data_IF_086624924044
#
_entry.id   IF_086624924044
#
_cell.length_a   1.000
_cell.length_b   1.000
_cell.length_c   1.000
_cell.angle_alpha   90.00
_cell.angle_beta   90.00
_cell.angle_gamma   90.00
#
_symmetry.space_group_name_H-M   'P 1'
#
loop_
_entity.id
_entity.type
_entity.pdbx_description
1 polymer ?
#
# COMPACT_ATOMS: atom_id res chain seq x y z
N UNK A 1 14.61 10.44 6.27
CA UNK A 1 13.52 10.00 5.58
C UNK A 1 14.01 9.00 4.51
N UNK A 2 15.33 9.22 3.87
CA UNK A 2 15.85 7.96 2.86
C UNK A 2 16.07 6.63 3.86
N UNK A 3 16.27 6.22 4.90
CA UNK A 3 16.05 4.57 5.52
C UNK A 3 14.55 4.43 5.59
N UNK A 4 13.61 4.97 5.68
CA UNK A 4 11.80 4.67 5.50
C UNK A 4 11.48 4.43 3.88
N UNK A 5 12.02 5.61 3.26
CA UNK A 5 11.66 5.18 1.81
C UNK A 5 12.60 4.16 1.42
N UNK A 6 13.64 3.67 1.64
CA UNK A 6 14.94 2.50 1.21
C UNK A 6 13.84 1.18 1.83
N UNK A 7 13.62 1.75 3.04
CA UNK A 7 12.51 0.30 3.64
C UNK A 7 11.18 -0.16 3.14
N UNK A 8 10.58 0.66 2.34
CA UNK A 8 9.43 1.12 2.07
C UNK A 8 9.68 0.35 0.11
N UNK A 9 10.16 0.83 -0.17
CA UNK A 9 10.79 0.00 -1.70
C UNK A 9 11.14 -1.18 -1.42
N UNK A 10 12.19 -1.80 -0.78
CA UNK A 10 12.28 -3.30 -0.77
C UNK A 10 10.85 -3.73 -0.26
N UNK A 11 10.42 -4.35 0.63
CA UNK A 11 8.93 -3.97 1.41
C UNK A 11 8.08 -4.31 0.18
N UNK A 12 7.86 -3.08 -0.52
CA UNK A 12 6.95 -3.33 -1.96
C UNK A 12 7.05 -4.32 -2.44
N UNK A 13 8.96 -4.21 -3.05
CA UNK A 13 8.84 -5.13 -4.36
C UNK A 13 8.57 -6.67 -3.94
N UNK A 14 9.01 -6.78 -2.41
CA UNK A 14 8.67 -8.40 -1.80
C UNK A 14 7.28 -8.59 -1.69
N UNK A 15 6.24 -7.58 -1.55
CA UNK A 15 4.76 -7.68 -1.76
C UNK A 15 4.50 -7.86 -2.72
N UNK A 16 4.32 -6.73 -3.50
CA UNK A 16 4.05 -7.24 -4.49
C UNK A 16 4.25 -8.53 -5.47
N UNK A 17 5.18 -8.96 -5.44
CA UNK A 17 6.02 -10.53 -5.44
C UNK A 17 5.06 -11.66 -5.37
N UNK A 18 4.74 -11.29 -4.08
CA UNK A 18 4.16 -12.75 -3.14
C UNK A 18 2.58 -12.10 -3.21
N UNK A 19 2.33 -11.02 -3.48
CA UNK A 19 0.66 -10.97 -3.92
C UNK A 19 0.57 -11.59 -5.83
N UNK A 20 1.58 -11.25 -6.26
CA UNK A 20 1.26 -11.48 -7.55
C UNK A 20 1.45 -13.29 -7.81
N UNK A 21 1.89 -13.91 -6.53
CA UNK A 21 2.43 -15.35 -7.09
C UNK A 21 1.12 -16.25 -5.83
N UNK A 22 1.21 -15.40 -4.92
CA UNK A 22 0.31 -16.37 -3.46
C UNK A 22 -1.17 -15.67 -3.35
N UNK A 23 -1.62 -14.19 -3.90
CA UNK A 23 -3.14 -13.81 -3.82
C UNK A 23 -2.85 -13.63 -2.17
N UNK A 24 -2.00 -13.50 -1.71
CA UNK A 24 -2.34 -13.96 0.16
C UNK A 24 -0.93 -12.89 0.92
N UNK A 25 -1.35 -11.81 1.61
CA UNK A 25 -0.57 -11.47 2.65
C UNK A 25 -0.95 -11.57 3.63
N UNK A 26 0.27 -12.24 5.00
CA UNK A 26 -0.44 -13.11 5.77
C UNK A 26 -0.16 -11.70 6.97
N UNK A 27 -0.71 -11.94 7.66
CA UNK A 27 -0.29 -11.23 9.38
C UNK A 27 1.06 -10.87 9.90
N UNK A 28 2.09 -11.76 9.34
CA UNK A 28 3.06 -11.92 9.76
C UNK A 28 4.40 -11.01 9.23
N UNK A 29 4.29 -11.19 7.72
CA UNK A 29 4.80 -10.21 6.89
C UNK A 29 4.25 -8.81 7.13
N UNK A 30 2.81 -8.38 7.35
CA UNK A 30 2.11 -7.41 7.93
C UNK A 30 3.61 -6.58 9.09
N UNK A 31 3.37 -7.55 9.90
CA UNK A 31 3.77 -7.32 11.03
C UNK A 31 5.31 -7.03 11.03
N UNK A 32 6.55 -7.84 9.77
CA UNK A 32 7.87 -7.51 10.08
C UNK A 32 7.49 -6.18 9.27
N UNK A 33 6.85 -5.78 8.44
CA UNK A 33 7.01 -4.67 7.57
C UNK A 33 6.50 -3.32 8.83
N UNK A 34 5.69 -3.69 9.54
CA UNK A 34 5.54 -2.52 10.69
C UNK A 34 7.13 -2.54 11.83
N UNK A 35 7.07 -3.39 11.87
CA UNK A 35 8.50 -3.76 13.09
C UNK A 35 9.33 -2.63 12.12
N UNK A 36 9.90 -3.08 10.48
CA UNK A 36 11.11 -2.58 9.89
C UNK A 36 10.58 -1.19 9.80
N UNK A 37 9.72 -0.38 9.60
CA UNK A 37 9.04 0.83 9.76
C UNK A 37 9.27 2.06 10.83
N UNK A 38 8.57 1.19 11.89
CA UNK A 38 9.17 1.25 12.77
C UNK A 38 10.42 1.77 13.68
N UNK A 39 11.06 0.80 13.73
CA UNK A 39 12.89 0.78 13.86
C UNK A 39 13.44 1.95 12.75
N UNK A 40 12.67 1.84 11.15
CA UNK A 40 13.39 3.19 10.73
C UNK A 40 12.98 4.00 10.85
N UNK A 41 11.61 4.78 11.41
CA UNK A 41 10.91 6.08 11.68
C UNK A 41 11.21 6.48 13.12
N UNK A 42 11.70 5.52 13.68
CA UNK A 42 12.45 5.64 15.06
C UNK A 42 13.81 6.42 15.11
N UNK A 43 14.58 5.80 13.76
CA UNK A 43 15.90 6.12 13.76
C UNK A 43 16.16 7.44 12.70
N UNK A 44 15.09 7.95 12.74
CA UNK A 44 15.17 9.25 11.51
C UNK A 44 14.02 10.19 12.42
N UNK A 45 13.69 10.20 13.55
CA UNK A 45 12.62 10.86 14.32
C UNK A 45 11.38 11.28 13.37
N UNK A 46 10.73 10.31 12.42
CA UNK A 46 10.00 10.98 11.59
C UNK A 46 8.24 10.95 12.62
N UNK A 47 7.93 11.33 11.57
CA UNK A 47 6.21 12.05 12.22
C UNK A 47 5.61 10.85 11.70
N UNK A 48 4.66 10.54 12.78
CA UNK A 48 3.84 9.54 12.58
C UNK A 48 2.02 9.98 12.45
N UNK A 49 1.76 9.52 11.84
CA UNK A 49 0.21 10.16 10.88
C UNK A 49 -0.55 9.39 10.95
N UNK A 50 -0.97 9.64 12.88
CA UNK A 50 -2.35 8.55 13.45
C UNK A 50 -3.60 8.91 12.30
N UNK A 51 -4.34 10.20 12.62
CA UNK A 51 -5.25 10.36 11.74
C UNK A 51 -5.70 9.82 10.50
N UNK A 52 -4.85 10.32 9.44
CA UNK A 52 -4.31 9.73 8.14
C UNK A 52 -5.01 7.94 8.33
N UNK A 53 -4.06 7.24 8.82
CA UNK A 53 -4.24 5.91 9.27
C UNK A 53 -5.57 5.74 9.94
N UNK A 54 -5.98 6.15 11.06
CA UNK A 54 -7.88 5.87 10.75
C UNK A 54 -8.26 6.44 9.97
N UNK A 55 -8.41 7.23 9.42
CA UNK A 55 -9.51 7.47 7.88
C UNK A 55 -8.84 6.12 6.73
N UNK A 56 -7.71 6.14 6.77
CA UNK A 56 -7.54 5.29 5.35
C UNK A 56 -8.10 3.93 5.72
N UNK A 57 -7.82 3.58 7.15
CA UNK A 57 -8.12 2.04 7.86
C UNK A 57 -9.99 2.00 7.64
N UNK A 58 -11.15 3.36 7.65
CA UNK A 58 -12.44 3.18 7.89
C UNK A 58 -12.99 3.29 6.19
N UNK A 59 -11.63 3.89 5.46
CA UNK A 59 -12.60 3.88 3.99
C UNK A 59 -11.99 2.81 3.50
N UNK A 60 -10.95 2.02 3.64
CA UNK A 60 -10.63 0.44 3.21
C UNK A 60 -11.57 -0.33 3.91
N UNK A 61 -12.11 -0.32 5.42
CA UNK A 61 -12.91 -1.33 5.54
C UNK A 61 -14.21 -1.16 4.82
N UNK A 62 -14.59 0.12 4.10
CA UNK A 62 -16.07 -0.09 3.14
C UNK A 62 -15.41 -0.76 2.16
N UNK A 63 -14.28 -0.63 1.77
CA UNK A 63 -13.81 -1.13 0.51
C UNK A 63 -13.88 -2.67 0.36
N UNK A 64 -13.75 -3.35 2.09
CA UNK A 64 -13.82 -4.59 2.62
C UNK A 64 -15.04 -4.94 1.87
N UNK A 65 -16.33 -4.86 2.28
CA UNK A 65 -17.43 -5.31 2.34
C UNK A 65 -17.59 -5.04 0.58
N UNK A 66 -16.70 -4.33 -0.46
CA UNK A 66 -16.66 -4.32 -1.75
C UNK A 66 -15.90 -5.78 -2.74
N UNK A 67 -15.36 -6.39 -1.35
CA UNK A 67 -14.67 -7.04 -1.95
C UNK A 67 -12.89 -6.91 -2.11
N UNK A 68 -12.86 -5.88 -1.45
CA UNK A 68 -11.38 -5.69 -0.87
C UNK A 68 -10.88 -6.55 -0.26
N UNK A 69 -9.33 -7.25 -0.55
CA UNK A 69 -8.53 -8.04 0.37
C UNK A 69 -8.56 -7.49 2.25
N UNK A 70 -8.59 -8.32 3.15
CA UNK A 70 -8.75 -7.79 4.65
C UNK A 70 -6.92 -7.75 4.75
N UNK A 71 -5.85 -8.08 3.42
CA UNK A 71 -4.20 -7.99 3.81
C UNK A 71 -4.51 -6.35 2.85
N UNK A 72 -4.96 -6.19 2.11
CA UNK A 72 -4.58 -5.17 1.66
C UNK A 72 -4.97 -3.83 1.99
N UNK A 73 -6.23 -3.81 2.92
CA UNK A 73 -6.69 -3.01 4.18
C UNK A 73 -5.56 -2.83 5.34
N UNK A 74 -5.13 -3.83 5.93
CA UNK A 74 -4.08 -4.16 6.33
C UNK A 74 -2.57 -2.90 6.11
N UNK A 75 -2.39 -3.58 4.77
CA UNK A 75 -1.28 -3.09 4.32
C UNK A 75 -1.40 -1.34 4.14
N UNK A 76 -2.67 -1.17 3.09
CA UNK A 76 -2.76 0.71 3.30
C UNK A 76 -3.19 0.92 4.55
N UNK A 77 -3.30 0.50 5.27
CA UNK A 77 -3.37 1.36 6.87
C UNK A 77 -2.41 1.03 7.61
N UNK A 78 -0.86 0.26 7.67
CA UNK A 78 0.28 0.14 7.91
C UNK A 78 0.87 1.70 7.44
N UNK A 79 0.78 1.68 5.75
CA UNK A 79 1.66 2.52 4.73
C UNK A 79 1.23 4.11 5.33
N UNK A 80 -0.11 4.27 5.17
CA UNK A 80 -0.83 5.68 5.71
C UNK A 80 -0.26 5.92 6.73
N UNK A 81 0.13 5.32 7.93
CA UNK A 81 0.63 6.09 9.27
C UNK A 81 1.97 6.46 8.93
N UNK A 82 2.71 6.17 7.81
CA UNK A 82 4.11 6.73 7.94
C UNK A 82 4.35 7.35 6.94
N UNK A 83 3.55 7.54 5.32
CA UNK A 83 3.58 8.03 4.59
C UNK A 83 2.55 9.01 4.15
N UNK A 84 1.58 9.38 4.59
CA UNK A 84 0.60 10.31 4.41
C UNK A 84 0.67 10.91 5.38
N UNK A 85 0.72 13.10 5.09
CA UNK A 85 0.73 13.53 5.69
C UNK A 85 -0.74 13.70 5.66
N UNK A 86 -1.42 14.37 6.46
CA UNK A 86 -3.19 15.15 6.74
C UNK A 86 -2.48 16.47 6.26
N UNK A 87 -2.17 16.11 4.78
CA UNK A 87 -2.36 17.20 3.71
C UNK A 87 -3.57 16.91 2.29
N UNK A 88 -4.01 17.99 2.06
CA UNK A 88 -5.08 17.45 1.00
C UNK A 88 -4.66 17.39 -0.42
N UNK A 89 -3.06 17.82 -0.31
CA UNK A 89 -2.06 17.22 -1.86
C UNK A 89 -1.67 15.93 -1.52
N UNK A 90 -1.10 15.56 -0.66
CA UNK A 90 -0.95 14.33 0.10
C UNK A 90 -1.86 13.19 -0.58
N UNK A 91 -3.48 13.08 0.03
CA UNK A 91 -4.37 12.68 0.11
C UNK A 91 -4.69 12.51 -1.74
N UNK A 92 -4.91 13.62 -2.34
CA UNK A 92 -5.12 14.07 -4.06
C UNK A 92 -3.71 12.76 -4.56
N UNK A 93 -2.63 12.80 -4.23
CA UNK A 93 -1.46 12.50 -4.92
C UNK A 93 -1.64 11.04 -4.55
N UNK A 94 -1.66 10.57 -3.55
CA UNK A 94 -2.44 8.77 -3.10
C UNK A 94 -3.13 8.20 -4.13
N UNK A 95 -4.56 9.11 -3.93
CA UNK A 95 -5.35 8.75 -4.81
C UNK A 95 -4.83 8.83 -6.15
N UNK A 96 -4.67 9.51 -6.89
CA UNK A 96 -3.59 9.45 -7.88
C UNK A 96 -2.90 8.58 -8.76
N UNK A 97 -2.16 8.50 -7.52
CA UNK A 97 -1.04 7.21 -7.91
C UNK A 97 -1.29 6.07 -7.69
N UNK A 98 -2.92 6.06 -6.62
CA UNK A 98 -3.13 4.48 -6.86
C UNK A 98 -3.86 4.14 -8.17
N UNK A 99 -4.82 5.07 -8.37
CA UNK A 99 -5.65 5.12 -9.59
C UNK A 99 -4.78 4.96 -11.00
N UNK A 100 -3.97 5.64 -11.04
CA UNK A 100 -2.67 5.09 -12.10
C UNK A 100 -2.10 3.59 -12.68
N UNK A 101 -1.67 3.65 -10.99
CA UNK A 101 -1.14 2.14 -10.98
C UNK A 101 -1.93 1.04 -11.22
N UNK A 102 -2.83 0.96 -10.62
CA UNK A 102 -4.64 0.24 -10.57
C UNK A 102 -4.79 0.56 -12.50
N UNK A 103 -4.91 1.30 -12.94
CA UNK A 103 -5.08 0.93 -14.28
C UNK A 103 -4.13 0.67 -15.31
N UNK A 104 -2.34 0.75 -14.89
CA UNK A 104 -1.69 0.01 -15.29
C UNK A 104 -1.90 -1.33 -14.80
N UNK A 105 -1.63 -2.20 -13.71
CA UNK A 105 -2.54 -3.53 -13.01
C UNK A 105 -3.31 -4.02 -14.08
N UNK A 106 -4.50 -3.40 -14.19
CA UNK A 106 -5.57 -3.99 -14.83
C UNK A 106 -5.23 -4.04 -16.52
N UNK A 107 -4.26 -3.05 -17.31
CA UNK A 107 -4.28 -2.69 -18.47
C UNK A 107 -3.00 -4.52 -18.95
N UNK A 108 -2.09 -4.39 -17.97
CA UNK A 108 -1.17 -5.25 -18.15
C UNK A 108 -2.03 -7.31 -18.23
N UNK A 109 -2.77 -6.76 -16.75
CA UNK A 109 -3.61 -8.27 -16.79
C UNK A 109 -4.70 -8.56 -17.81
N UNK A 110 -4.78 -7.41 -18.44
CA UNK A 110 -5.83 -7.82 -20.39
C UNK A 110 -5.06 -7.69 -21.18
N UNK A 111 -3.36 -7.40 -21.35
CA UNK A 111 -2.30 -7.58 -22.38
C UNK A 111 -2.41 -9.20 -21.95
N UNK A 112 -2.16 -10.01 -21.17
CA UNK A 112 -1.35 -10.97 -20.60
C UNK A 112 -2.96 -11.67 -20.80
N UNK A 113 -3.93 -11.39 -21.38
CA UNK A 113 -5.09 -12.65 -21.67
C UNK A 113 -6.19 -13.21 -20.64
N UNK A 114 -5.51 -12.76 -19.34
CA UNK A 114 -6.43 -13.04 -18.23
C UNK A 114 -7.74 -12.09 -18.16
N UNK A 115 -8.93 -12.94 -17.36
CA UNK A 115 -10.26 -12.89 -17.82
C UNK A 115 -10.40 -11.70 -16.91
N UNK A 116 -11.17 -10.57 -16.63
CA UNK A 116 -11.26 -9.50 -15.79
C UNK A 116 -11.47 -10.26 -14.05
N UNK A 117 -12.54 -11.21 -14.54
CA UNK A 117 -13.18 -12.31 -13.28
C UNK A 117 -12.40 -12.51 -12.39
N UNK A 118 -10.82 -12.69 -12.95
CA UNK A 118 -9.83 -13.31 -12.22
C UNK A 118 -9.52 -12.26 -11.01
N UNK A 119 -8.68 -12.82 -10.08
CA UNK A 119 -8.18 -11.89 -8.84
C UNK A 119 -7.05 -10.61 -9.39
N UNK A 120 -7.28 -9.59 -9.49
CA UNK A 120 -6.58 -8.69 -9.23
C UNK A 120 -5.63 -8.58 -8.35
N UNK A 121 -3.92 -9.01 -8.87
CA UNK A 121 -3.48 -8.30 -7.03
C UNK A 121 -3.43 -6.78 -6.91
N UNK A 122 -4.04 -6.47 -6.21
CA UNK A 122 -3.82 -5.00 -5.45
C UNK A 122 -2.63 -4.31 -4.71
N UNK A 123 -2.07 -4.84 -3.92
CA UNK A 123 -0.40 -5.09 -3.21
C UNK A 123 0.09 -3.98 -4.18
N UNK A 124 0.39 -4.03 -5.75
CA UNK A 124 1.16 -3.89 -6.11
C UNK A 124 1.23 -2.19 -6.19
N UNK A 125 -0.56 -2.02 -6.72
CA UNK A 125 -1.31 -0.69 -6.50
C UNK A 125 -1.31 0.44 -5.09
N UNK A 126 -1.53 -0.49 -4.41
CA UNK A 126 -1.16 0.40 -3.11
C UNK A 126 0.20 0.30 -2.68
N UNK A 127 1.00 -0.39 -2.52
CA UNK A 127 2.54 0.01 -2.65
C UNK A 127 3.16 1.08 -3.40
N UNK A 128 2.59 0.66 -4.77
CA UNK A 128 3.08 1.84 -5.70
C UNK A 128 2.81 3.54 -5.08
N UNK A 129 1.21 3.42 -4.93
CA UNK A 129 0.38 4.88 -4.67
C UNK A 129 1.35 5.61 -3.60
N UNK A 130 1.63 4.60 -2.46
CA UNK A 130 2.60 5.43 -0.75
C UNK A 130 4.04 5.75 -1.98
N UNK A 131 4.68 4.87 -2.56
CA UNK A 131 5.81 5.08 -3.06
C UNK A 131 5.37 6.39 -3.79
N UNK A 132 4.54 6.50 -4.71
CA UNK A 132 4.16 8.16 -5.12
C UNK A 132 4.27 9.12 -4.61
N UNK A 133 3.72 8.87 -3.23
CA UNK A 133 3.08 9.72 -2.50
C UNK A 133 4.40 10.20 -1.33
N UNK A 134 5.47 9.49 -1.00
CA UNK A 134 6.53 9.69 -0.56
C UNK A 134 7.89 10.09 -1.54
N UNK A 135 7.51 10.55 -2.22
CA UNK A 135 8.49 11.23 -3.14
C UNK A 135 8.93 13.29 -2.33
#
# INVERSE_FOLDING_TARGET
>A
MLSVFLTLIVFSIWFSYFDLRYHRITNRSLGILFVGLSASSLAENSELHVFSSVLVSSLSMIGYKYGLGAGDVKLATVLSLYFLPVSHSAFSEAITGFLVISSISILLHLIFGRKLTDSIALAPAICGAFIWCAR
#
